data_IF_133015916231
#
_entry.id   IF_133015916231
#
_cell.length_a   1.000
_cell.length_b   1.000
_cell.length_c   1.000
_cell.angle_alpha   90.00
_cell.angle_beta   90.00
_cell.angle_gamma   90.00
#
_symmetry.space_group_name_H-M   'P 1'
#
loop_
_entity.id
_entity.type
_entity.pdbx_description
1 polymer ?
#
# COMPACT_ATOMS: atom_id res chain seq x y z
N UNK A 1 -20.79 27.49 3.36
CA UNK A 1 -19.35 26.63 3.71
C UNK A 1 -19.02 25.67 2.55
N UNK A 2 -18.04 25.84 1.77
CA UNK A 2 -18.06 25.20 0.32
C UNK A 2 -17.98 23.66 1.19
N UNK A 3 -19.42 23.18 0.72
CA UNK A 3 -18.90 21.46 1.06
C UNK A 3 -17.62 20.86 -0.49
N UNK A 4 -16.49 21.23 -0.53
CA UNK A 4 -15.07 20.54 -1.24
C UNK A 4 -15.98 18.88 -1.17
N UNK A 5 -16.55 18.89 -1.73
CA UNK A 5 -16.78 16.81 -2.17
C UNK A 5 -15.32 16.32 -2.24
N UNK A 6 -15.04 15.11 -1.38
CA UNK A 6 -13.42 14.71 -1.19
C UNK A 6 -14.49 13.37 -2.47
N UNK A 7 -13.78 13.08 -3.35
CA UNK A 7 -14.17 12.15 -4.08
C UNK A 7 -12.94 11.37 -3.99
N UNK A 8 -13.36 9.70 -3.59
CA UNK A 8 -12.65 9.13 -3.67
C UNK A 8 -12.18 8.76 -5.25
N UNK A 9 -10.64 8.81 -6.00
CA UNK A 9 -10.65 8.51 -6.89
C UNK A 9 -9.55 7.05 -6.96
N UNK A 10 -10.13 6.10 -7.55
CA UNK A 10 -9.44 4.48 -7.53
C UNK A 10 -8.58 4.37 -8.46
N UNK A 11 -6.85 4.13 -8.38
CA UNK A 11 -6.17 4.04 -9.49
C UNK A 11 -6.94 3.13 -10.37
N UNK A 12 -7.19 3.36 -11.98
CA UNK A 12 -7.09 2.01 -12.72
C UNK A 12 -6.67 1.41 -13.18
N UNK A 13 -6.07 0.06 -13.39
CA UNK A 13 -5.49 -0.64 -13.97
C UNK A 13 -4.99 -0.07 -15.59
N UNK A 14 -3.48 -0.52 -15.41
CA UNK A 14 -2.99 0.27 -16.74
C UNK A 14 -2.58 1.45 -16.57
N UNK A 15 -2.78 1.94 -15.70
CA UNK A 15 -2.22 3.72 -15.09
C UNK A 15 -1.02 3.45 -14.64
N UNK A 16 0.08 4.10 -14.61
CA UNK A 16 1.11 4.69 -13.63
C UNK A 16 0.45 5.07 -12.10
N UNK A 17 1.24 3.76 -11.59
CA UNK A 17 0.66 4.29 -10.14
C UNK A 17 1.11 5.87 -9.58
N UNK A 18 0.21 6.28 -8.59
CA UNK A 18 0.51 7.81 -8.24
C UNK A 18 1.77 7.61 -7.06
N UNK A 19 2.47 8.67 -7.47
CA UNK A 19 3.70 9.32 -7.16
C UNK A 19 3.37 9.84 -5.29
N UNK A 20 4.00 8.84 -4.65
CA UNK A 20 3.95 9.17 -3.09
C UNK A 20 4.75 9.22 -2.42
N UNK A 21 5.09 9.83 -1.65
CA UNK A 21 6.46 10.00 -0.21
C UNK A 21 5.71 9.37 0.85
N UNK A 22 6.04 7.92 1.41
CA UNK A 22 5.20 7.33 2.28
C UNK A 22 6.62 6.98 3.80
N UNK A 23 6.18 7.44 5.21
CA UNK A 23 6.48 6.70 6.05
C UNK A 23 6.05 5.43 6.09
N UNK A 24 7.58 4.96 6.35
CA UNK A 24 7.27 2.91 6.77
C UNK A 24 8.04 2.87 7.38
N UNK A 25 7.76 1.57 8.16
CA UNK A 25 8.75 0.52 9.08
C UNK A 25 10.28 0.77 8.97
N UNK A 26 10.79 0.61 7.99
CA UNK A 26 11.83 0.59 7.17
C UNK A 26 12.22 2.35 7.05
N UNK A 27 11.81 3.13 7.39
CA UNK A 27 11.94 4.65 7.12
C UNK A 27 11.15 5.41 5.77
N UNK A 28 11.82 6.44 5.21
CA UNK A 28 10.65 7.40 4.12
C UNK A 28 10.69 6.42 2.67
N UNK A 29 10.01 6.35 2.06
CA UNK A 29 9.82 6.17 0.92
C UNK A 29 9.30 6.45 -0.28
N UNK A 30 9.84 6.86 -1.50
CA UNK A 30 9.14 7.59 -2.74
C UNK A 30 8.46 6.36 -3.64
N UNK A 31 7.32 6.03 -3.42
CA UNK A 31 6.65 5.27 -4.44
C UNK A 31 6.26 5.44 -5.85
N UNK A 32 6.17 4.76 -7.18
CA UNK A 32 6.46 3.42 -7.20
C UNK A 32 8.60 3.42 -7.43
N UNK A 33 9.09 4.48 -7.36
CA UNK A 33 10.13 4.82 -7.45
C UNK A 33 11.68 4.00 -6.97
N UNK A 34 11.24 3.29 -5.44
CA UNK A 34 12.12 2.55 -4.53
C UNK A 34 12.18 1.27 -4.97
N UNK A 35 10.73 0.78 -5.95
CA UNK A 35 10.37 -0.59 -6.44
C UNK A 35 10.82 -0.50 -7.98
N UNK A 36 11.73 0.29 -8.92
CA UNK A 36 11.64 0.29 -10.25
C UNK A 36 12.79 -0.74 -10.36
N UNK A 37 12.05 -1.53 -11.50
CA UNK A 37 12.46 -2.82 -12.06
C UNK A 37 12.18 -4.15 -11.22
N UNK A 38 11.47 -4.04 -10.65
CA UNK A 38 10.41 -5.05 -9.38
C UNK A 38 9.14 -4.51 -9.28
N UNK A 39 8.50 -5.98 -9.68
CA UNK A 39 6.81 -5.84 -8.87
C UNK A 39 6.83 -5.95 -7.64
N UNK A 40 6.08 -4.77 -7.41
CA UNK A 40 5.88 -4.80 -5.41
C UNK A 40 3.97 -5.41 -5.49
N UNK A 41 3.54 -5.66 -4.19
CA UNK A 41 2.46 -5.73 -4.08
C UNK A 41 2.02 -4.63 -2.46
N UNK A 42 1.40 -3.34 -2.60
CA UNK A 42 0.63 -2.92 -2.30
C UNK A 42 -0.67 -3.60 -1.14
N UNK A 43 -0.69 -3.66 -0.03
CA UNK A 43 -2.13 -3.59 0.49
C UNK A 43 -2.23 -2.91 2.15
N UNK A 44 -3.69 -2.67 2.02
CA UNK A 44 -3.79 -2.14 3.43
C UNK A 44 -4.72 -2.59 3.94
N UNK A 45 -4.75 -2.50 5.73
CA UNK A 45 -5.20 -3.21 6.59
C UNK A 45 -6.27 -2.90 7.49
N UNK A 46 -7.30 -2.76 7.95
CA UNK A 46 -7.67 -1.73 9.23
C UNK A 46 -7.25 -1.02 9.94
N UNK A 47 -6.74 -2.01 10.82
CA UNK A 47 -6.07 -1.60 11.89
C UNK A 47 -4.86 -2.66 12.39
N UNK A 48 -3.93 -2.48 13.08
CA UNK A 48 -3.04 -3.10 13.95
C UNK A 48 -3.61 -3.87 14.67
N UNK A 49 -3.23 -4.97 15.31
CA UNK A 49 -3.37 -5.66 16.62
C UNK A 49 -5.41 -6.42 16.33
N UNK A 50 -5.81 -6.34 15.14
CA UNK A 50 -7.35 -7.07 14.98
C UNK A 50 -6.48 -8.36 14.35
N UNK A 51 -7.63 -9.19 14.60
CA UNK A 51 -7.14 -10.61 14.38
C UNK A 51 -6.72 -11.08 12.65
N UNK A 52 -8.36 -10.69 12.23
CA UNK A 52 -7.77 -11.30 10.66
C UNK A 52 -6.57 -10.37 10.02
N UNK A 53 -6.31 -8.92 10.41
CA UNK A 53 -5.18 -8.68 9.58
C UNK A 53 -3.82 -9.73 10.27
N UNK A 54 -3.62 -9.96 11.85
CA UNK A 54 -2.66 -10.70 11.77
C UNK A 54 -2.22 -11.70 11.17
N UNK A 55 -3.57 -12.83 11.27
CA UNK A 55 -3.47 -13.95 10.26
C UNK A 55 -2.90 -13.22 8.47
N UNK A 56 -3.62 -12.53 8.02
CA UNK A 56 -2.98 -11.99 7.01
C UNK A 56 -1.28 -11.48 6.49
N UNK A 57 -1.08 -10.83 7.42
CA UNK A 57 0.19 -10.25 7.48
C UNK A 57 1.51 -11.95 7.58
N UNK A 58 0.71 -12.69 8.54
CA UNK A 58 1.55 -14.01 8.81
C UNK A 58 1.57 -14.50 7.44
N UNK A 59 0.48 -14.85 7.10
CA UNK A 59 0.56 -15.73 5.53
C UNK A 59 1.18 -14.91 4.53
N UNK A 60 1.38 -13.73 4.29
CA UNK A 60 2.05 -12.84 3.42
C UNK A 60 3.72 -13.32 3.70
N UNK A 61 4.12 -13.39 5.04
CA UNK A 61 5.40 -13.39 5.59
C UNK A 61 5.79 -15.14 4.95
N UNK A 62 4.97 -16.15 5.00
CA UNK A 62 4.96 -17.52 5.09
C UNK A 62 5.53 -17.77 3.62
N UNK A 63 4.77 -16.83 2.35
CA UNK A 63 4.68 -17.28 1.41
C UNK A 63 6.08 -16.12 0.59
N UNK A 64 6.64 -15.50 1.49
CA UNK A 64 7.52 -14.26 0.24
C UNK A 64 8.78 -15.10 0.06
N UNK A 65 8.87 -16.25 0.00
CA UNK A 65 10.09 -17.04 -0.42
C UNK A 65 9.45 -18.02 -1.54
N UNK A 66 8.43 -18.16 -1.48
CA UNK A 66 7.68 -19.39 -2.87
C UNK A 66 7.60 -18.72 -3.85
#
# INVERSE_FOLDING_TARGET
MNESSFRVEIPCIGETFPRLDVRTTMGTMTLPDHFKGKWFILFSHPGDFTPVCTTEFASFALNHER
#
